data_IF_622932819906
#
_entry.id   IF_622932819906
#
_cell.length_a   1.000
_cell.length_b   1.000
_cell.length_c   1.000
_cell.angle_alpha   90.00
_cell.angle_beta   90.00
_cell.angle_gamma   90.00
#
_symmetry.space_group_name_H-M   'P 1'
#
loop_
_entity.id
_entity.type
_entity.pdbx_description
1 polymer ?
#
# COMPACT_ATOMS: atom_id res chain seq x y z
N UNK A 1 2.93 5.43 18.53
CA UNK A 1 4.49 5.96 18.95
C UNK A 1 5.86 6.08 17.85
N UNK A 2 5.15 7.81 17.14
CA UNK A 2 6.25 8.40 15.55
C UNK A 2 7.80 8.02 16.22
N UNK A 3 8.29 7.66 15.06
CA UNK A 3 10.00 7.33 14.92
C UNK A 3 10.65 7.00 16.72
N UNK A 4 9.89 6.08 17.33
CA UNK A 4 11.04 5.71 18.57
C UNK A 4 12.12 5.82 18.67
N UNK A 5 13.06 7.11 19.15
CA UNK A 5 14.07 7.22 19.32
C UNK A 5 14.37 6.79 20.51
N UNK A 6 15.68 5.39 20.53
CA UNK A 6 16.03 4.92 21.74
C UNK A 6 17.11 5.32 22.53
N UNK A 7 17.31 6.55 22.41
CA UNK A 7 18.35 7.53 23.41
C UNK A 7 19.72 8.08 23.60
N UNK A 8 20.51 7.56 24.65
CA UNK A 8 21.53 7.98 23.91
C UNK A 8 22.35 7.06 23.74
N UNK A 9 22.78 6.99 22.07
CA UNK A 9 23.35 5.88 21.76
C UNK A 9 24.72 6.06 21.50
N UNK A 10 24.92 7.70 21.61
CA UNK A 10 26.78 7.64 22.20
C UNK A 10 27.81 6.81 23.10
N UNK A 11 26.71 6.61 23.98
CA UNK A 11 27.76 6.28 25.36
C UNK A 11 27.96 5.08 25.39
N UNK A 12 29.05 4.38 24.96
CA UNK A 12 30.03 3.15 24.89
C UNK A 12 29.05 1.99 25.18
N UNK A 13 28.82 2.00 26.55
CA UNK A 13 27.60 1.50 26.79
C UNK A 13 26.27 0.94 26.72
N UNK A 14 25.80 1.80 25.85
CA UNK A 14 24.55 1.76 24.72
C UNK A 14 24.44 1.39 23.37
N UNK A 15 25.79 1.37 22.65
CA UNK A 15 25.89 0.87 21.27
C UNK A 15 25.37 -0.30 20.61
N UNK A 16 25.14 -1.17 22.27
CA UNK A 16 24.10 -2.35 21.22
C UNK A 16 22.64 -1.73 20.79
N UNK A 17 22.15 -0.42 21.40
CA UNK A 17 20.92 -0.15 21.33
C UNK A 17 21.18 0.81 19.63
N UNK A 18 22.05 1.48 19.04
CA UNK A 18 22.55 1.98 17.75
C UNK A 18 22.54 0.48 16.42
N UNK A 19 23.46 -0.39 17.09
CA UNK A 19 24.33 -1.73 16.20
C UNK A 19 22.80 -2.10 15.63
N UNK A 20 21.71 -1.92 15.62
CA UNK A 20 20.22 -2.72 14.78
C UNK A 20 20.57 -1.93 13.38
N UNK A 21 21.04 -1.00 13.18
CA UNK A 21 21.18 -0.54 11.70
C UNK A 21 22.72 -1.11 11.34
N UNK A 22 23.83 -1.48 11.84
CA UNK A 22 24.65 -2.28 11.25
C UNK A 22 24.83 -3.71 11.40
N UNK A 23 24.01 -4.09 12.52
CA UNK A 23 24.34 -5.43 12.97
C UNK A 23 23.27 -6.09 13.35
N UNK A 24 21.91 -5.57 13.25
CA UNK A 24 20.85 -6.22 13.04
C UNK A 24 20.32 -6.41 14.84
N UNK A 25 21.43 -5.55 15.93
CA UNK A 25 21.01 -6.20 17.10
C UNK A 25 19.47 -5.45 17.45
N UNK A 26 19.01 -6.61 18.10
CA UNK A 26 17.19 -6.53 18.50
C UNK A 26 17.08 -5.50 19.67
N UNK A 27 18.37 -4.68 20.76
CA UNK A 27 18.38 -4.15 22.09
C UNK A 27 17.16 -3.09 22.15
N UNK A 28 17.21 -2.02 21.03
CA UNK A 28 16.12 -1.19 21.21
C UNK A 28 14.96 -1.47 21.62
N UNK A 29 14.50 -2.37 20.63
CA UNK A 29 12.86 -2.68 20.56
C UNK A 29 13.05 -4.24 21.18
N UNK A 30 13.51 -5.13 21.88
CA UNK A 30 13.25 -5.97 22.75
C UNK A 30 13.29 -5.51 24.13
N UNK A 31 14.49 -4.62 24.44
CA UNK A 31 15.07 -4.35 26.01
C UNK A 31 13.70 -3.19 26.31
N UNK A 32 13.74 -2.14 25.24
CA UNK A 32 13.21 -0.84 25.35
C UNK A 32 11.66 -0.68 25.10
N UNK A 33 11.62 -1.08 23.65
CA UNK A 33 10.20 -0.16 23.12
C UNK A 33 8.89 -1.60 23.30
N UNK A 34 9.30 -2.70 23.64
CA UNK A 34 8.50 -4.16 23.41
C UNK A 34 8.00 -4.01 25.17
N UNK A 35 8.73 -3.23 26.74
CA UNK A 35 8.12 -3.69 27.68
C UNK A 35 7.41 -2.47 27.57
N UNK A 36 7.91 -0.87 27.01
CA UNK A 36 6.98 0.04 27.21
C UNK A 36 5.77 0.19 26.25
N UNK A 37 5.65 -0.55 24.89
CA UNK A 37 4.40 -0.72 24.39
C UNK A 37 2.84 -1.63 24.90
N UNK A 38 4.01 -2.91 25.44
CA UNK A 38 2.68 -3.47 26.33
C UNK A 38 2.96 -3.38 27.77
N UNK A 39 3.43 -2.33 28.41
CA UNK A 39 2.60 -1.11 29.26
C UNK A 39 1.77 -0.27 28.66
N UNK A 40 1.82 0.39 27.67
CA UNK A 40 0.87 1.61 26.73
C UNK A 40 -0.49 0.31 26.28
N UNK A 41 -0.48 -0.84 25.68
CA UNK A 41 -1.35 -1.49 25.60
C UNK A 41 -2.10 -2.28 26.57
N UNK A 42 -1.43 -2.42 27.41
CA UNK A 42 -2.06 -2.55 28.66
C UNK A 42 -3.38 -1.88 29.41
N UNK A 43 -2.44 -0.34 29.33
CA UNK A 43 -3.55 0.72 29.69
C UNK A 43 -4.88 0.88 28.74
N UNK A 44 -4.38 1.34 27.53
CA UNK A 44 -5.51 0.89 26.55
C UNK A 44 -6.59 0.23 26.63
N UNK A 45 -6.12 -1.36 26.56
CA UNK A 45 -7.27 -2.36 26.87
C UNK A 45 -8.08 -2.54 27.98
N UNK A 46 -7.30 -1.36 29.02
CA UNK A 46 -8.43 -1.57 30.01
C UNK A 46 -9.41 -0.72 30.11
N UNK A 47 -9.51 0.37 28.98
CA UNK A 47 -10.56 1.03 28.64
C UNK A 47 -11.15 1.29 27.29
N UNK A 48 -10.18 0.31 26.18
CA UNK A 48 -10.88 0.70 25.18
C UNK A 48 -10.47 -1.14 24.63
N UNK A 49 -11.15 -2.02 24.56
CA UNK A 49 -10.82 -3.15 23.83
C UNK A 49 -10.88 -3.37 22.57
N UNK A 50 -11.25 -3.00 21.50
CA UNK A 50 -11.51 -3.09 20.25
C UNK A 50 -10.98 -2.37 19.03
N UNK A 51 -10.28 -1.16 19.07
CA UNK A 51 -9.36 -0.54 18.30
C UNK A 51 -8.09 -0.86 17.89
N UNK A 52 -8.05 -0.89 16.66
CA UNK A 52 -6.60 -1.59 16.59
C UNK A 52 -5.32 -0.39 17.03
N UNK A 53 -4.06 -1.21 17.73
CA UNK A 53 -3.04 -0.24 18.63
C UNK A 53 -1.68 -0.52 17.45
N UNK A 54 -0.91 0.53 16.37
CA UNK A 54 -0.63 0.65 15.67
C UNK A 54 0.65 1.24 16.84
N UNK A 55 1.96 0.25 16.25
CA UNK A 55 3.29 0.37 17.00
C UNK A 55 4.11 0.32 16.11
N UNK A 56 5.83 0.95 16.42
CA UNK A 56 6.87 0.87 15.04
C UNK A 56 7.83 0.64 16.19
N UNK A 57 8.71 -0.07 15.16
CA UNK A 57 10.12 -0.01 15.36
C UNK A 57 11.04 1.00 15.27
N UNK A 58 12.41 1.13 15.95
CA UNK A 58 13.20 2.34 15.55
C UNK A 58 13.27 2.82 14.41
N UNK A 59 13.40 4.11 14.05
CA UNK A 59 13.37 4.44 12.81
C UNK A 59 14.32 4.23 11.55
N UNK A 60 15.14 3.29 12.13
CA UNK A 60 16.49 2.74 10.96
C UNK A 60 16.55 1.75 11.03
N UNK A 61 15.28 0.46 11.12
CA UNK A 61 15.88 -0.50 11.16
C UNK A 61 15.19 -1.09 10.10
N UNK A 62 16.15 -1.67 8.97
CA UNK A 62 16.34 -1.62 7.63
C UNK A 62 16.89 -2.86 7.36
N UNK A 63 16.93 -4.30 8.90
CA UNK A 63 17.19 -5.63 8.29
C UNK A 63 16.62 -6.32 9.16
N UNK A 64 15.75 -6.24 10.01
CA UNK A 64 14.40 -6.63 10.97
C UNK A 64 13.79 -6.00 12.01
N UNK A 65 12.83 -6.09 12.18
CA UNK A 65 12.06 -5.66 13.51
C UNK A 65 12.95 -6.39 14.81
N UNK A 66 13.36 -5.90 15.36
CA UNK A 66 13.98 -6.00 16.81
C UNK A 66 12.92 -6.75 18.05
N UNK A 67 11.90 -6.86 17.51
CA UNK A 67 10.75 -7.40 17.96
C UNK A 67 10.68 -9.05 18.36
N UNK A 68 11.37 -9.56 17.17
CA UNK A 68 11.52 -11.08 17.15
C UNK A 68 10.55 -12.07 17.13
N UNK A 69 9.29 -11.59 16.74
CA UNK A 69 8.12 -11.94 16.93
C UNK A 69 7.20 -12.42 18.14
N UNK A 70 7.95 -11.81 18.70
CA UNK A 70 7.22 -10.87 20.27
C UNK A 70 5.76 -10.54 20.18
N UNK A 71 4.09 -10.58 20.91
CA UNK A 71 3.52 -9.87 20.62
C UNK A 71 3.05 -8.99 21.51
N UNK A 72 2.40 -7.80 21.24
CA UNK A 72 2.04 -6.65 22.24
C UNK A 72 1.05 -7.17 23.30
N UNK A 73 0.19 -8.19 22.67
CA UNK A 73 -1.17 -8.96 23.31
C UNK A 73 -1.00 -10.36 23.71
N UNK A 74 0.10 -10.93 24.20
CA UNK A 74 0.33 -12.21 24.06
C UNK A 74 -0.56 -13.19 24.55
N UNK A 75 -1.40 -12.56 25.58
CA UNK A 75 -2.80 -13.81 26.05
C UNK A 75 -3.99 -13.55 25.13
N UNK A 76 -4.11 -13.11 23.84
CA UNK A 76 -4.62 -12.86 23.07
C UNK A 76 -4.51 -13.06 21.73
N UNK A 77 -4.12 -14.51 21.03
CA UNK A 77 -3.62 -14.94 20.12
C UNK A 77 -4.33 -14.66 18.72
N UNK A 78 -5.47 -14.89 18.79
CA UNK A 78 -6.67 -15.13 17.98
C UNK A 78 -7.15 -14.06 17.83
N UNK A 79 -7.65 -12.48 18.17
CA UNK A 79 -7.86 -11.70 18.52
C UNK A 79 -7.11 -10.37 18.63
N UNK A 80 -6.07 -10.51 18.54
CA UNK A 80 -4.89 -9.29 18.78
C UNK A 80 -4.85 -8.33 17.59
N UNK A 81 -5.67 -6.81 18.09
CA UNK A 81 -5.94 -5.94 17.15
C UNK A 81 -4.34 -4.60 17.32
N UNK A 82 -3.14 -5.82 16.56
CA UNK A 82 -2.15 -5.14 16.64
C UNK A 82 -1.95 -4.85 15.26
N UNK A 83 -1.43 -3.35 14.97
CA UNK A 83 -1.01 -3.09 13.33
C UNK A 83 0.92 -2.67 13.53
N UNK A 84 1.75 -3.26 12.48
CA UNK A 84 2.72 -3.16 12.83
C UNK A 84 2.92 -1.88 11.46
N UNK A 85 3.34 -0.92 12.63
CA UNK A 85 3.24 0.20 11.66
C UNK A 85 5.12 0.61 11.37
N UNK A 86 5.51 1.44 10.20
CA UNK A 86 6.90 1.47 9.43
C UNK A 86 6.76 2.73 8.90
N UNK A 87 7.89 3.19 8.54
CA UNK A 87 8.03 4.26 7.82
C UNK A 87 8.83 3.34 6.33
N UNK A 88 8.76 4.42 5.07
CA UNK A 88 9.37 4.26 4.38
C UNK A 88 9.82 5.01 3.14
N UNK A 89 11.13 5.80 3.57
CA UNK A 89 12.12 6.98 3.32
C UNK A 89 13.12 6.37 2.36
N UNK A 90 13.34 6.56 1.39
CA UNK A 90 14.69 6.30 0.79
C UNK A 90 15.69 7.92 0.54
N UNK A 91 16.63 7.16 1.56
CA UNK A 91 17.72 8.21 2.17
C UNK A 91 18.25 8.67 0.86
N UNK A 92 18.86 8.09 -0.08
CA UNK A 92 19.39 8.93 -1.79
C UNK A 92 18.29 9.93 -2.16
N UNK A 93 16.40 9.69 -2.25
CA UNK A 93 15.82 10.52 -2.89
C UNK A 93 15.76 11.72 -3.01
N UNK A 94 16.39 12.53 -1.83
CA UNK A 94 16.51 13.93 -1.75
C UNK A 94 17.49 14.24 -2.90
N UNK A 95 18.60 13.91 -3.01
CA UNK A 95 19.98 14.05 -4.08
C UNK A 95 19.67 12.91 -5.23
N UNK A 96 18.73 12.36 -5.72
CA UNK A 96 18.46 11.10 -6.54
C UNK A 96 19.06 11.98 -8.30
N UNK A 97 19.97 12.11 -8.31
CA UNK A 97 20.66 12.21 -9.92
C UNK A 97 19.98 10.50 -10.51
N UNK A 98 19.73 10.78 -11.65
CA UNK A 98 18.90 9.52 -12.15
C UNK A 98 19.35 8.26 -12.44
N UNK A 99 20.29 8.22 -12.00
CA UNK A 99 21.64 7.50 -11.89
C UNK A 99 21.41 6.38 -10.89
N UNK A 100 20.80 7.08 -9.66
CA UNK A 100 21.01 6.08 -8.18
C UNK A 100 19.45 6.04 -8.13
N UNK A 101 18.72 6.27 -8.76
CA UNK A 101 17.03 5.84 -8.03
C UNK A 101 17.22 4.09 -8.45
N UNK A 102 17.50 3.35 -8.92
CA UNK A 102 17.73 1.91 -9.31
C UNK A 102 18.12 1.66 -7.56
N UNK A 103 18.56 1.98 -6.40
CA UNK A 103 18.59 1.84 -5.37
C UNK A 103 17.94 2.15 -4.25
N UNK A 104 17.15 3.19 -4.43
CA UNK A 104 15.85 3.14 -3.86
C UNK A 104 14.94 2.23 -4.42
N UNK A 105 14.92 1.27 -5.62
CA UNK A 105 13.82 0.79 -5.64
C UNK A 105 14.38 -0.53 -4.98
N UNK A 106 15.64 -0.95 -5.10
CA UNK A 106 16.15 -1.84 -4.25
C UNK A 106 16.00 -1.83 -3.10
N UNK A 107 15.64 -0.72 -2.42
CA UNK A 107 16.08 -0.36 -1.05
C UNK A 107 14.40 -0.58 -0.73
N UNK A 108 13.32 -0.10 -1.14
CA UNK A 108 11.95 -0.24 -0.94
C UNK A 108 11.34 -1.33 -1.07
N UNK A 109 12.13 -2.27 -1.89
CA UNK A 109 11.75 -3.75 -2.01
C UNK A 109 12.60 -4.37 -1.18
N UNK A 110 13.57 -4.22 -0.45
CA UNK A 110 14.15 -5.25 0.66
C UNK A 110 13.36 -4.59 2.28
N UNK A 111 13.34 -3.57 2.08
CA UNK A 111 12.21 -2.84 3.42
C UNK A 111 11.06 -3.44 3.78
N UNK A 112 10.03 -3.23 2.47
CA UNK A 112 8.84 -4.03 2.15
C UNK A 112 8.62 -5.32 2.62
N UNK A 113 9.89 -6.33 2.53
CA UNK A 113 10.19 -7.66 2.33
C UNK A 113 10.43 -7.99 3.82
N UNK A 114 11.16 -6.45 4.55
CA UNK A 114 11.65 -7.46 6.04
C UNK A 114 10.89 -7.02 7.16
N UNK A 115 9.71 -5.34 6.53
CA UNK A 115 8.58 -5.20 7.55
C UNK A 115 7.51 -6.34 7.26
N UNK A 116 7.08 -6.82 6.16
CA UNK A 116 6.13 -7.59 5.97
C UNK A 116 6.48 -8.98 6.92
N UNK A 117 7.64 -9.32 6.38
CA UNK A 117 8.29 -10.63 7.65
C UNK A 117 8.07 -10.17 8.35
N UNK A 118 8.44 -9.14 9.21
CA UNK A 118 8.20 -8.58 10.93
C UNK A 118 7.20 -8.77 10.80
N UNK A 119 6.11 -8.26 10.37
CA UNK A 119 4.63 -8.40 10.70
C UNK A 119 4.28 -9.22 10.82
N UNK A 120 4.55 -10.45 9.42
CA UNK A 120 4.21 -11.66 9.65
C UNK A 120 4.21 -12.76 10.77
N UNK A 121 5.65 -12.21 11.48
CA UNK A 121 6.25 -13.38 12.78
C UNK A 121 5.78 -13.06 13.48
N UNK A 122 4.88 -11.45 13.74
CA UNK A 122 4.23 -10.89 15.21
C UNK A 122 3.14 -11.39 14.99
N UNK A 123 2.45 -11.68 13.65
CA UNK A 123 0.72 -11.57 13.96
C UNK A 123 -0.34 -10.89 13.84
N UNK A 124 0.46 -9.77 13.14
CA UNK A 124 -0.25 -8.27 13.27
C UNK A 124 -0.09 -7.77 11.86
N UNK A 125 -1.60 -7.34 11.69
CA UNK A 125 -1.64 -6.01 10.42
C UNK A 125 0.13 -5.11 9.98
N UNK A 126 0.26 -5.11 8.99
CA UNK A 126 1.14 -4.47 8.49
C UNK A 126 0.75 -2.78 7.86
N UNK A 127 1.37 -1.94 8.14
CA UNK A 127 1.10 -0.39 7.81
C UNK A 127 2.08 0.48 7.61
N UNK A 128 2.10 1.14 6.66
CA UNK A 128 3.07 2.20 5.88
C UNK A 128 2.70 3.49 6.51
N UNK A 129 2.99 4.20 7.77
CA UNK A 129 2.72 5.07 8.52
C UNK A 129 3.30 6.08 8.25
N UNK A 130 4.19 6.16 7.20
CA UNK A 130 4.83 7.54 6.45
C UNK A 130 5.69 6.39 5.61
N UNK A 131 5.36 7.81 4.44
CA UNK A 131 6.41 7.57 3.09
C UNK A 131 6.17 8.57 1.72
N UNK A 132 7.02 9.43 1.28
CA UNK A 132 7.31 10.03 0.58
C UNK A 132 8.06 11.24 1.60
N UNK A 133 7.30 12.31 1.28
CA UNK A 133 8.32 13.87 2.05
C UNK A 133 8.89 14.06 0.68
N UNK A 134 8.60 14.18 -0.46
CA UNK A 134 9.45 14.92 -1.60
C UNK A 134 8.82 16.21 -2.22
N UNK A 135 9.56 17.24 -3.23
CA UNK A 135 9.34 18.81 -3.23
C UNK A 135 8.22 17.96 -4.53
N UNK A 136 7.27 18.81 -4.19
CA UNK A 136 6.41 19.21 -5.54
C UNK A 136 6.40 20.08 -6.78
N UNK A 137 7.05 21.13 -6.58
CA UNK A 137 7.17 21.88 -7.74
C UNK A 137 8.81 21.91 -8.24
N UNK A 138 8.74 22.43 -9.31
CA UNK A 138 10.38 22.34 -10.55
C UNK A 138 11.07 23.48 -9.82
N UNK A 139 11.04 24.25 -8.40
CA UNK A 139 12.24 24.64 -7.30
C UNK A 139 12.80 23.35 -6.62
N UNK A 140 11.75 22.79 -5.77
CA UNK A 140 12.01 21.77 -4.84
C UNK A 140 12.69 20.52 -5.65
N UNK A 141 11.83 19.89 -6.93
CA UNK A 141 12.51 18.95 -7.85
C UNK A 141 12.81 19.39 -8.97
N UNK A 142 12.59 20.65 -9.55
CA UNK A 142 13.77 21.61 -11.10
C UNK A 142 14.24 22.10 -10.46
N UNK A 143 15.26 22.38 -9.45
CA UNK A 143 16.50 22.95 -9.74
C UNK A 143 17.72 22.11 -9.57
N UNK A 144 17.26 20.36 -9.83
CA UNK A 144 17.99 19.22 -10.01
C UNK A 144 17.70 18.21 -10.59
N UNK A 145 16.58 17.86 -10.39
CA UNK A 145 15.81 16.38 -10.70
C UNK A 145 14.60 16.41 -11.48
N UNK A 146 13.94 17.25 -11.44
CA UNK A 146 12.61 17.16 -12.53
C UNK A 146 11.85 15.48 -11.85
N UNK A 147 10.97 14.97 -13.20
CA UNK A 147 10.41 13.93 -13.01
C UNK A 147 10.84 12.55 -11.78
N UNK A 148 11.80 12.67 -11.38
CA UNK A 148 12.59 11.99 -10.26
C UNK A 148 11.69 11.74 -9.17
N UNK A 149 11.44 12.83 -9.04
CA UNK A 149 10.28 12.89 -7.10
C UNK A 149 9.14 12.14 -7.49
N UNK A 150 8.47 12.27 -8.15
CA UNK A 150 7.23 12.23 -8.41
C UNK A 150 7.68 10.06 -8.94
N UNK A 151 8.78 9.85 -9.24
CA UNK A 151 8.92 8.57 -9.87
C UNK A 151 9.33 7.87 -8.34
N UNK A 152 9.50 8.52 -7.53
CA UNK A 152 10.05 8.26 -5.99
C UNK A 152 8.79 7.84 -5.34
N UNK A 153 7.65 8.72 -5.29
CA UNK A 153 6.38 8.50 -5.11
C UNK A 153 5.74 7.44 -5.53
N UNK A 154 5.26 7.68 -6.49
CA UNK A 154 5.13 6.42 -7.78
C UNK A 154 5.34 5.07 -6.81
N UNK A 155 6.79 4.46 -7.18
CA UNK A 155 7.73 3.58 -6.81
C UNK A 155 7.55 2.89 -5.58
N UNK A 156 7.21 4.12 -4.36
CA UNK A 156 6.86 3.39 -3.09
C UNK A 156 5.59 3.22 -2.80
N UNK A 157 4.63 3.64 -3.72
CA UNK A 157 3.27 3.08 -4.25
C UNK A 157 3.35 1.73 -4.77
N UNK A 158 3.87 1.84 -5.74
CA UNK A 158 3.58 0.60 -6.51
C UNK A 158 4.38 -1.03 -5.73
N UNK A 159 5.11 -0.66 -4.94
CA UNK A 159 5.88 -2.09 -4.30
C UNK A 159 5.03 -2.10 -2.68
N UNK A 160 3.97 -1.14 -2.69
CA UNK A 160 3.00 -1.11 -1.51
C UNK A 160 2.06 -2.02 -1.90
N UNK A 161 1.65 -1.64 -3.54
CA UNK A 161 0.55 -2.53 -4.00
C UNK A 161 0.87 -3.89 -3.55
N UNK A 162 2.30 -3.95 -4.43
CA UNK A 162 2.78 -5.60 -4.37
C UNK A 162 3.03 -6.32 -3.18
N UNK A 163 3.12 -5.50 -2.38
CA UNK A 163 3.09 -6.17 -0.24
C UNK A 163 1.51 -6.11 0.02
N UNK A 164 0.41 -5.66 -0.57
CA UNK A 164 -0.43 -5.52 -0.04
C UNK A 164 -1.17 -4.20 1.26
N UNK A 165 -0.30 -3.29 1.37
CA UNK A 165 -0.14 -2.72 2.72
C UNK A 165 -0.80 -1.29 2.59
N UNK A 166 -1.40 -1.12 3.50
CA UNK A 166 -1.90 0.15 3.43
C UNK A 166 -1.40 1.64 3.53
N UNK A 167 -1.10 2.69 2.95
CA UNK A 167 0.35 3.27 3.22
C UNK A 167 -0.87 5.01 3.52
N UNK A 168 0.36 5.85 4.27
CA UNK A 168 -0.28 7.01 4.49
C UNK A 168 1.02 8.63 3.85
N UNK A 169 0.55 8.78 2.91
CA UNK A 169 1.24 10.20 2.37
C UNK A 169 1.84 11.01 3.59
N UNK A 170 3.16 10.74 3.34
CA UNK A 170 3.71 12.24 4.30
C UNK A 170 4.06 13.27 3.32
N UNK A 171 2.87 14.93 3.01
CA UNK A 171 2.05 14.95 4.60
C UNK A 171 0.89 15.79 3.64
N UNK A 172 -0.03 15.89 4.07
CA UNK A 172 -1.38 16.22 3.73
C UNK A 172 -1.31 18.03 3.75
N UNK A 173 -0.73 18.51 4.67
CA UNK A 173 -0.69 19.84 4.60
C UNK A 173 0.36 20.56 5.69
N UNK A 174 1.38 21.38 5.65
CA UNK A 174 2.32 21.51 6.60
C UNK A 174 1.54 22.58 7.03
N UNK A 175 1.08 22.27 8.92
CA UNK A 175 -0.05 23.12 9.46
C UNK A 175 1.11 23.13 10.98
N UNK A 176 1.43 24.34 11.26
CA UNK A 176 2.43 24.16 12.34
C UNK A 176 3.62 23.67 12.38
N UNK A 177 4.44 23.14 11.09
CA UNK A 177 5.37 21.66 11.79
C UNK A 177 6.77 22.70 12.11
N UNK A 178 6.42 21.38 13.83
CA UNK A 178 7.54 21.97 14.45
C UNK A 178 9.18 20.84 14.15
N UNK A 179 8.43 19.81 13.14
CA UNK A 179 9.60 18.87 12.93
C UNK A 179 10.46 19.28 11.97
N UNK A 180 10.50 20.29 11.47
CA UNK A 180 11.34 21.28 10.94
C UNK A 180 11.96 20.76 9.46
N UNK A 181 11.42 19.40 8.84
CA UNK A 181 11.28 18.97 7.44
C UNK A 181 11.30 19.92 6.18
N UNK A 182 9.93 20.62 6.46
CA UNK A 182 9.56 21.71 5.32
C UNK A 182 8.36 21.42 4.60
N UNK A 183 7.67 22.41 5.03
CA UNK A 183 6.38 22.87 4.33
C UNK A 183 6.23 22.72 2.62
N UNK A 184 7.55 22.59 1.73
CA UNK A 184 7.68 22.26 0.21
C UNK A 184 7.44 20.90 0.51
N UNK A 185 7.04 19.93 0.64
CA UNK A 185 7.11 18.58 0.26
C UNK A 185 5.40 18.18 0.71
N UNK A 186 4.22 18.84 1.67
CA UNK A 186 3.08 18.56 1.41
C UNK A 186 2.51 18.86 -0.12
N UNK A 187 1.13 18.17 0.22
CA UNK A 187 0.25 17.56 -1.00
C UNK A 187 -0.47 19.85 -0.99
N UNK A 188 -0.37 19.70 -0.16
CA UNK A 188 -1.05 21.48 -0.26
C UNK A 188 0.61 22.24 0.19
N UNK A 189 1.61 22.70 -0.29
CA UNK A 189 2.41 23.66 0.14
C UNK A 189 1.83 24.70 0.64
N UNK A 190 3.50 25.60 0.86
CA UNK A 190 3.64 26.67 1.59
C UNK A 190 2.32 27.93 0.82
N UNK A 191 2.12 27.98 -0.35
CA UNK A 191 1.15 28.92 -1.10
C UNK A 191 -0.39 28.01 -0.68
N UNK A 192 -0.56 27.20 -0.07
CA UNK A 192 -1.84 26.56 -0.36
C UNK A 192 -2.21 26.02 -1.60
N UNK A 193 -1.53 26.03 -2.57
CA UNK A 193 -2.09 25.45 -3.82
C UNK A 193 -2.30 24.35 -3.64
N UNK A 194 -3.21 22.99 -4.25
CA UNK A 194 -3.32 21.77 -4.59
C UNK A 194 -1.97 21.63 -5.91
N UNK A 195 -0.84 20.66 -4.82
CA UNK A 195 0.22 20.02 -6.00
C UNK A 195 -0.49 18.61 -6.66
N UNK A 196 -1.08 19.33 -7.93
CA UNK A 196 -2.23 18.11 -8.70
C UNK A 196 -1.45 17.37 -9.23
N UNK A 197 0.17 16.97 -10.03
CA UNK A 197 0.98 16.00 -10.11
C UNK A 197 1.22 15.51 -9.04
N UNK A 198 1.33 16.00 -8.14
CA UNK A 198 1.96 14.79 -6.72
C UNK A 198 0.14 13.88 -6.57
N UNK A 199 -0.81 14.55 -6.46
CA UNK A 199 -2.16 14.12 -6.30
C UNK A 199 -2.30 12.99 -7.51
N UNK A 200 -2.21 13.74 -8.66
CA UNK A 200 -1.94 12.28 -9.59
C UNK A 200 -1.66 10.90 -9.42
N UNK A 201 -0.19 11.00 -9.21
CA UNK A 201 0.69 9.99 -8.55
C UNK A 201 0.05 9.39 -6.75
N UNK A 202 -0.23 9.82 -6.16
CA UNK A 202 -0.90 8.91 -4.75
C UNK A 202 -2.07 8.74 -4.51
N UNK A 203 -2.89 9.64 -5.16
CA UNK A 203 -4.63 9.30 -5.77
C UNK A 203 -4.43 7.96 -6.47
N UNK A 204 -4.37 6.51 -6.83
CA UNK A 204 -4.40 6.05 -7.52
C UNK A 204 -6.00 4.90 -7.43
N UNK A 205 -6.01 4.00 -7.91
CA UNK A 205 -7.18 3.27 -7.93
C UNK A 205 -6.67 2.09 -6.56
N UNK A 206 -7.38 1.57 -6.04
CA UNK A 206 -7.18 0.34 -4.81
C UNK A 206 -8.57 0.06 -4.54
N UNK A 207 -8.50 -1.12 -3.87
CA UNK A 207 -9.75 -1.97 -3.49
C UNK A 207 -9.35 -1.69 -1.58
N UNK A 208 -10.80 -0.75 -1.34
CA UNK A 208 -10.66 -0.04 -0.60
C UNK A 208 -11.23 -1.32 0.74
N UNK A 209 -12.37 -2.07 0.08
CA UNK A 209 -12.89 -3.32 0.73
C UNK A 209 -12.69 -4.66 0.02
N UNK A 210 -11.82 -5.91 0.50
CA UNK A 210 -12.47 -7.18 -0.44
C UNK A 210 -12.80 -7.97 0.59
N UNK A 211 -13.98 -8.66 -0.07
CA UNK A 211 -15.00 -9.85 0.10
C UNK A 211 -14.30 -11.26 -0.12
N UNK A 212 -13.37 -11.04 0.69
CA UNK A 212 -12.34 -12.50 1.15
C UNK A 212 -10.86 -12.17 1.18
N UNK A 213 -9.83 -12.51 0.73
CA UNK A 213 -8.46 -12.72 0.66
C UNK A 213 -7.76 -12.08 -0.43
N UNK A 214 -7.44 -10.61 -0.03
CA UNK A 214 -6.39 -10.51 -1.58
C UNK A 214 -5.57 -11.39 -1.51
N UNK A 215 -4.93 -11.44 -3.12
CA UNK A 215 -3.68 -11.98 -3.63
C UNK A 215 -2.90 -11.37 -4.37
N UNK A 216 -3.43 -10.16 -4.86
CA UNK A 216 -2.60 -9.34 -6.02
C UNK A 216 -3.52 -8.43 -6.21
N UNK A 217 -2.80 -6.64 -5.84
CA UNK A 217 -3.20 -5.80 -6.64
C UNK A 217 -2.05 -4.85 -6.88
N UNK A 218 -2.47 -3.87 -8.36
CA UNK A 218 -1.13 -3.67 -8.96
C UNK A 218 -1.84 -2.25 -10.39
N UNK A 219 -1.72 -1.32 -10.10
CA UNK A 219 -2.41 0.07 -10.62
C UNK A 219 -0.93 0.28 -11.83
N UNK A 220 -1.40 -0.10 -12.63
CA UNK A 220 -0.59 0.72 -13.92
C UNK A 220 -0.76 2.57 -14.59
N UNK A 221 -0.20 3.30 -14.31
CA UNK A 221 -0.19 4.36 -14.60
C UNK A 221 -0.26 4.98 -16.16
N UNK A 222 0.18 4.19 -16.55
CA UNK A 222 0.80 4.83 -18.57
C UNK A 222 -0.18 3.73 -18.53
N UNK A 223 -1.14 2.45 -18.37
CA UNK A 223 -2.39 2.35 -19.06
C UNK A 223 -3.62 2.18 -18.61
N UNK A 224 -3.40 2.96 -17.22
CA UNK A 224 -4.47 3.40 -16.71
C UNK A 224 -5.41 1.67 -16.36
N UNK A 225 -4.81 1.18 -16.06
CA UNK A 225 -4.94 -0.48 -15.34
C UNK A 225 -5.31 -1.24 -14.09
N UNK A 226 -6.26 -0.94 -13.64
CA UNK A 226 -6.17 -1.41 -12.17
C UNK A 226 -6.17 -3.13 -12.39
N UNK A 227 -5.83 -3.67 -11.38
CA UNK A 227 -6.12 -5.32 -11.60
C UNK A 227 -6.09 -6.09 -10.44
N UNK A 228 -7.12 -6.72 -9.72
CA UNK A 228 -7.17 -7.20 -8.49
C UNK A 228 -7.99 -8.44 -8.48
N UNK A 229 -6.94 -9.14 -7.90
CA UNK A 229 -6.97 -11.17 -7.40
C UNK A 229 -7.42 -11.00 -6.04
N UNK A 230 -8.34 -12.38 -6.24
CA UNK A 230 -8.35 -12.46 -4.41
C UNK A 230 -9.32 -13.83 -4.52
N UNK A 231 -8.62 -14.21 -3.09
CA UNK A 231 -9.78 -15.85 -3.00
C UNK A 231 -11.21 -15.42 -2.13
N UNK A 232 -12.44 -14.70 -3.15
CA UNK A 232 -13.75 -14.91 -2.34
C UNK A 232 -13.71 -15.68 -1.10
N UNK A 233 -14.34 -14.94 -0.01
CA UNK A 233 -15.04 -15.27 1.15
C UNK A 233 -16.71 -16.21 0.66
N UNK A 234 -16.74 -17.43 1.39
CA UNK A 234 -17.87 -17.54 1.40
C UNK A 234 -19.33 -16.70 1.53
N UNK A 235 -20.16 -17.00 0.70
CA UNK A 235 -21.56 -16.04 0.90
C UNK A 235 -21.77 -15.86 2.28
N UNK A 236 -21.99 -16.69 2.98
CA UNK A 236 -22.29 -17.02 4.28
C UNK A 236 -21.57 -16.55 5.53
N UNK A 237 -20.37 -16.57 5.05
CA UNK A 237 -19.63 -16.24 5.56
C UNK A 237 -19.53 -14.48 6.08
N UNK A 238 -19.64 -13.83 7.47
CA UNK A 238 -19.60 -12.62 8.24
C UNK A 238 -18.83 -11.37 7.34
N UNK A 239 -17.93 -12.06 6.94
CA UNK A 239 -16.70 -11.37 6.12
C UNK A 239 -17.95 -10.82 4.86
N UNK A 240 -17.77 -9.33 4.73
CA UNK A 240 -18.92 -8.49 3.72
C UNK A 240 -18.72 -8.88 2.57
N UNK A 241 -20.35 -8.91 1.55
CA UNK A 241 -20.34 -9.84 1.06
C UNK A 241 -19.61 -8.96 -0.46
N UNK A 242 -19.35 -7.85 -0.64
CA UNK A 242 -19.00 -6.79 -1.47
C UNK A 242 -17.47 -6.32 -1.35
N UNK A 243 -16.95 -6.58 -2.67
CA UNK A 243 -15.81 -6.03 -2.87
C UNK A 243 -16.00 -4.44 -3.07
N UNK A 244 -15.15 -3.53 -2.34
CA UNK A 244 -15.38 -1.97 -2.44
C UNK A 244 -13.99 -1.44 -3.62
N UNK A 245 -14.36 -0.93 -4.53
CA UNK A 245 -12.92 -0.14 -5.48
C UNK A 245 -13.18 1.68 -5.34
N UNK A 246 -11.54 1.75 -4.71
CA UNK A 246 -11.93 3.33 -5.44
C UNK A 246 -11.00 3.28 -6.87
N UNK A 247 -11.86 4.27 -7.70
CA UNK A 247 -11.02 4.18 -8.89
C UNK A 247 -10.44 6.08 -9.24
N UNK A 248 -10.48 6.57 -8.35
CA UNK A 248 -10.20 8.45 -8.24
C UNK A 248 -10.24 8.58 -9.75
N UNK A 249 -11.54 8.77 -10.42
CA UNK A 249 -11.92 8.55 -11.74
C UNK A 249 -11.53 9.87 -12.35
N UNK A 250 -11.62 11.12 -11.74
CA UNK A 250 -11.61 12.53 -12.50
C UNK A 250 -10.04 12.86 -12.72
N UNK A 251 -9.21 11.89 -12.06
CA UNK A 251 -7.68 12.10 -12.18
C UNK A 251 -7.81 11.04 -13.22
N UNK A 252 -7.84 9.97 -12.98
CA UNK A 252 -7.87 8.45 -14.01
C UNK A 252 -8.51 8.16 -15.27
N UNK A 253 -9.62 8.48 -15.25
CA UNK A 253 -10.57 7.88 -16.28
C UNK A 253 -11.44 8.91 -16.40
N UNK A 254 -10.97 10.33 -17.10
CA UNK A 254 -11.89 11.03 -17.71
C UNK A 254 -13.10 10.99 -18.58
N UNK A 255 -12.70 9.49 -19.17
CA UNK A 255 -13.72 9.46 -20.75
C UNK A 255 -14.46 8.34 -20.40
N UNK A 256 -14.51 7.91 -18.94
CA UNK A 256 -14.74 6.51 -18.01
C UNK A 256 -14.02 5.49 -18.37
N UNK A 257 -14.50 4.72 -17.25
CA UNK A 257 -13.52 2.89 -18.08
C UNK A 257 -14.79 1.98 -18.13
N UNK A 258 -14.24 0.52 -18.24
CA UNK A 258 -14.78 -0.62 -18.16
C UNK A 258 -14.00 -1.56 -17.17
N UNK A 259 -15.29 -1.96 -16.88
CA UNK A 259 -14.76 -3.13 -15.41
C UNK A 259 -15.07 -5.03 -16.46
N UNK A 260 -14.15 -5.09 -16.10
CA UNK A 260 -14.06 -7.06 -16.60
C UNK A 260 -14.29 -7.57 -15.34
N UNK A 261 -14.84 -8.79 -14.46
CA UNK A 261 -15.03 -9.56 -14.01
C UNK A 261 -15.07 -10.80 -14.41
N UNK A 262 -13.98 -11.79 -14.03
CA UNK A 262 -13.48 -13.05 -14.30
C UNK A 262 -13.78 -13.93 -12.76
N UNK A 263 -14.42 -15.34 -13.06
CA UNK A 263 -13.81 -16.55 -12.25
C UNK A 263 -12.24 -16.69 -12.52
N UNK A 264 -11.40 -17.35 -11.82
CA UNK A 264 -10.53 -17.67 -11.82
C UNK A 264 -10.57 -19.47 -12.05
N UNK A 265 -10.29 -20.21 -12.27
CA UNK A 265 -10.38 -21.58 -12.01
C UNK A 265 -8.78 -21.84 -10.83
N UNK A 266 -9.20 -22.47 -9.67
CA UNK A 266 -7.81 -22.95 -9.15
C UNK A 266 -6.60 -23.23 -9.37
N UNK A 267 -5.70 -22.42 -9.69
CA UNK A 267 -4.34 -22.93 -9.80
C UNK A 267 -3.63 -23.95 -9.11
N UNK A 268 -3.58 -24.88 -9.97
CA UNK A 268 -3.13 -26.01 -9.39
C UNK A 268 -1.37 -25.33 -9.26
N UNK A 269 -1.20 -24.88 -7.25
CA UNK A 269 -0.16 -24.36 -7.09
C UNK A 269 0.76 -24.90 -7.01
N UNK A 270 1.62 -24.87 -8.22
CA UNK A 270 3.29 -25.46 -8.31
C UNK A 270 3.83 -24.61 -7.17
N UNK A 271 4.55 -25.28 -6.69
CA UNK A 271 5.59 -25.02 -5.67
C UNK A 271 6.82 -24.10 -6.62
N UNK A 272 6.81 -23.16 -5.28
CA UNK A 272 7.99 -22.18 -5.20
C UNK A 272 8.99 -22.17 -6.14
N UNK A 273 9.14 -21.86 -7.33
CA UNK A 273 10.74 -21.27 -7.95
C UNK A 273 10.41 -21.42 -9.57
N UNK A 274 9.46 -20.26 -10.19
CA UNK A 274 9.73 -19.73 -11.16
C UNK A 274 9.22 -18.29 -11.07
N UNK A 275 10.65 -17.69 -11.56
CA UNK A 275 10.66 -15.98 -12.28
C UNK A 275 10.35 -15.85 -13.38
N UNK A 276 9.55 -15.33 -14.24
CA UNK A 276 9.21 -15.54 -15.54
C UNK A 276 7.72 -16.10 -15.97
N UNK A 277 7.01 -15.33 -15.92
CA UNK A 277 5.74 -15.43 -17.07
C UNK A 277 4.76 -14.35 -16.67
N UNK A 278 5.17 -13.03 -17.58
CA UNK A 278 4.07 -12.25 -18.02
C UNK A 278 3.65 -12.77 -18.36
N UNK A 279 2.22 -13.04 -18.15
CA UNK A 279 1.09 -13.25 -18.57
C UNK A 279 0.72 -12.21 -19.66
N UNK A 280 0.63 -12.02 -21.11
CA UNK A 280 -0.25 -11.02 -21.65
C UNK A 280 -1.45 -10.77 -22.15
N UNK A 281 -2.24 -10.11 -20.88
CA UNK A 281 -3.39 -10.19 -21.01
C UNK A 281 -3.76 -9.08 -22.84
N UNK A 282 -3.48 -10.09 -23.36
CA UNK A 282 -4.19 -9.75 -25.08
C UNK A 282 -5.92 -9.13 -25.08
N UNK A 283 -5.92 -7.79 -24.83
CA UNK A 283 -7.33 -7.20 -25.08
C UNK A 283 -7.90 -7.36 -26.43
N UNK A 284 -8.04 -8.58 -26.59
CA UNK A 284 -8.54 -8.45 -28.22
C UNK A 284 -9.67 -7.61 -28.39
N UNK A 285 -10.20 -6.35 -28.65
CA UNK A 285 -11.07 -5.55 -29.22
C UNK A 285 -11.61 -6.62 -30.40
N UNK A 286 -12.50 -7.42 -29.78
CA UNK A 286 -13.90 -7.71 -31.54
C UNK A 286 -14.32 -6.74 -32.11
N UNK A 287 -14.07 -6.51 -33.01
CA UNK A 287 -14.67 -5.74 -34.31
C UNK A 287 -15.30 -7.00 -35.11
N UNK A 288 -16.25 -6.32 -34.87
CA UNK A 288 -17.42 -7.83 -35.47
C UNK A 288 -16.78 -8.06 -36.86
N UNK A 289 -16.39 -9.42 -36.71
CA UNK A 289 -16.43 -10.35 -38.01
C UNK A 289 -16.18 -12.48 -37.98
N UNK A 290 -17.25 -12.79 -38.23
CA UNK A 290 -17.84 -13.58 -38.19
C UNK A 290 -16.24 -15.36 -38.85
N UNK A 291 -16.65 -15.80 -37.91
CA UNK A 291 -15.94 -17.73 -38.25
C UNK A 291 -16.17 -18.47 -37.04
N UNK A 292 -16.21 -19.16 -37.01
CA UNK A 292 -16.34 -20.08 -35.79
C UNK A 292 -14.51 -21.16 -35.58
N UNK A 293 -14.08 -20.70 -34.16
CA UNK A 293 -13.06 -21.94 -33.78
C UNK A 293 -13.70 -22.45 -32.40
N UNK A 294 -13.80 -23.80 -32.65
CA UNK A 294 -14.50 -24.46 -31.62
C UNK A 294 -13.12 -24.43 -30.22
N UNK A 295 -13.08 -23.68 -29.18
CA UNK A 295 -11.93 -24.31 -27.81
C UNK A 295 -13.13 -23.64 -26.65
N UNK A 296 -13.30 -25.08 -26.08
CA UNK A 296 -14.14 -25.13 -25.16
C UNK A 296 -13.12 -24.60 -23.76
N UNK A 297 -12.93 -23.69 -22.99
CA UNK A 297 -12.73 -23.70 -21.59
C UNK A 297 -14.06 -22.23 -21.71
N UNK A 298 -14.72 -22.64 -20.90
CA UNK A 298 -16.10 -21.44 -20.60
C UNK A 298 -15.47 -20.34 -19.47
N UNK A 299 -14.72 -19.76 -19.14
CA UNK A 299 -14.44 -18.56 -18.69
C UNK A 299 -15.67 -18.12 -18.87
N UNK A 300 -16.50 -17.49 -17.56
CA UNK A 300 -17.72 -16.79 -17.54
C UNK A 300 -16.95 -15.18 -17.11
N UNK A 301 -16.65 -14.35 -18.45
CA UNK A 301 -16.69 -13.64 -18.50
C UNK A 301 -17.45 -12.20 -18.43
N UNK A 302 -17.71 -11.31 -17.45
CA UNK A 302 -18.82 -10.63 -17.35
C UNK A 302 -18.31 -8.70 -17.65
N UNK A 303 -18.54 -8.70 -18.62
CA UNK A 303 -17.91 -7.22 -18.78
C UNK A 303 -19.14 -5.90 -18.54
N UNK A 304 -19.08 -5.58 -17.45
CA UNK A 304 -20.09 -4.29 -16.74
C UNK A 304 -19.14 -3.03 -17.69
N UNK A 305 -20.13 -2.43 -18.36
CA UNK A 305 -19.46 -1.16 -19.09
C UNK A 305 -20.62 0.12 -17.59
N UNK A 306 -20.21 0.78 -17.23
CA UNK A 306 -20.41 2.01 -16.32
C UNK A 306 -19.89 3.14 -16.97
N UNK A 307 -20.97 3.95 -16.90
CA UNK A 307 -21.36 6.06 -17.05
C UNK A 307 -21.05 5.95 -16.12
N UNK A 308 -20.09 7.14 -15.61
CA UNK A 308 -19.80 7.84 -14.79
C UNK A 308 -20.99 9.43 -14.98
N UNK A 309 -22.05 9.49 -14.53
CA UNK A 309 -22.69 10.40 -14.14
C UNK A 309 -22.01 11.49 -13.79
N UNK A 310 -22.02 12.40 -13.85
CA UNK A 310 -21.67 13.65 -14.19
C UNK A 310 -22.47 14.66 -13.31
N UNK A 311 -22.43 14.73 -12.22
CA UNK A 311 -23.68 15.88 -11.72
C UNK A 311 -22.69 17.04 -11.35
N UNK A 312 -23.43 18.38 -11.33
CA UNK A 312 -23.27 19.57 -11.75
C UNK A 312 -22.20 20.31 -10.81
N UNK A 313 -21.29 21.40 -10.99
CA UNK A 313 -20.44 22.18 -10.60
C UNK A 313 -21.08 22.91 -9.38
N UNK A 314 -19.82 22.27 -8.28
CA UNK A 314 -19.32 23.62 -7.40
C UNK A 314 -18.59 23.16 -6.28
N UNK A 315 -17.42 23.15 -6.40
CA UNK A 315 -16.33 22.47 -5.34
C UNK A 315 -15.82 21.29 -5.71
N UNK A 316 -14.22 21.25 -5.69
CA UNK A 316 -13.98 19.70 -5.81
C UNK A 316 -13.98 18.55 -4.52
N UNK A 317 -15.28 18.04 -4.83
CA UNK A 317 -14.67 17.14 -3.97
C UNK A 317 -14.99 15.63 -4.92
N UNK A 318 -13.81 14.92 -4.37
CA UNK A 318 -13.07 13.87 -5.63
C UNK A 318 -14.81 13.24 -5.34
N UNK A 319 -15.36 13.06 -6.56
CA UNK A 319 -16.59 11.84 -7.20
C UNK A 319 -16.48 10.77 -6.75
N UNK A 320 -16.11 10.07 -5.02
CA UNK A 320 -15.54 8.73 -5.19
C UNK A 320 -16.87 8.13 -5.89
N UNK A 321 -16.59 7.59 -7.02
CA UNK A 321 -16.61 6.29 -7.68
C UNK A 321 -16.68 5.11 -7.37
N UNK A 322 -17.50 4.53 -6.10
CA UNK A 322 -17.88 3.10 -5.63
C UNK A 322 -18.05 2.12 -6.55
N UNK A 323 -17.38 1.19 -6.87
CA UNK A 323 -17.88 0.04 -7.74
C UNK A 323 -17.98 -1.23 -6.85
N UNK A 324 -18.92 -1.83 -6.42
CA UNK A 324 -19.39 -3.02 -5.38
C UNK A 324 -19.52 -4.40 -6.33
N UNK A 325 -18.81 -5.26 -6.39
CA UNK A 325 -18.71 -6.45 -6.56
C UNK A 325 -19.29 -7.06 -6.07
N UNK A 326 -20.50 -7.84 -5.59
CA UNK A 326 -21.31 -8.95 -5.11
C UNK A 326 -20.53 -10.39 -5.66
N UNK A 327 -20.03 -11.21 -4.79
CA UNK A 327 -20.48 -12.77 -4.95
C UNK A 327 -21.62 -13.53 -4.57
N UNK A 328 -21.83 -13.78 -5.53
CA UNK A 328 -23.08 -15.03 -5.65
C UNK A 328 -22.75 -16.27 -4.94
N UNK A 329 -23.75 -16.80 -4.25
CA UNK A 329 -23.48 -18.34 -3.33
C UNK A 329 -22.26 -19.17 -3.98
N UNK A 330 -21.64 -19.09 -4.03
CA UNK A 330 -20.56 -20.60 -4.52
C UNK A 330 -19.15 -20.64 -3.35
N UNK A 331 -19.02 -21.60 -2.80
CA UNK A 331 -18.22 -21.96 -2.04
C UNK A 331 -16.34 -21.46 -2.67
N UNK A 332 -15.65 -20.82 -1.97
CA UNK A 332 -14.10 -20.46 -2.21
C UNK A 332 -13.67 -20.07 -3.67
N UNK A 333 -14.07 -19.50 -4.37
CA UNK A 333 -13.45 -19.43 -5.47
C UNK A 333 -11.84 -18.03 -5.76
N UNK A 334 -11.48 -18.11 -6.55
CA UNK A 334 -10.40 -16.87 -6.96
C UNK A 334 -11.13 -15.99 -8.01
N UNK A 335 -10.66 -14.66 -7.59
CA UNK A 335 -11.74 -13.94 -7.72
C UNK A 335 -11.04 -13.17 -9.19
N UNK A 336 -10.91 -12.47 -10.00
CA UNK A 336 -9.84 -11.20 -11.18
C UNK A 336 -10.66 -10.07 -11.22
N UNK A 337 -10.60 -8.82 -11.20
CA UNK A 337 -11.36 -7.73 -11.51
C UNK A 337 -10.03 -6.80 -11.73
N UNK A 338 -9.99 -6.41 -13.56
CA UNK A 338 -9.57 -5.71 -14.19
C UNK A 338 -10.85 -4.46 -14.66
N UNK A 339 -9.87 -2.88 -14.29
CA UNK A 339 -10.58 -2.00 -14.82
C UNK A 339 -9.97 -0.70 -15.65
N UNK A 340 -10.50 -0.72 -16.84
CA UNK A 340 -9.42 0.19 -17.41
C UNK A 340 -9.91 1.18 -18.44
N UNK A 341 -9.60 2.26 -18.75
CA UNK A 341 -9.96 3.49 -19.23
C UNK A 341 -10.67 2.87 -21.10
N UNK A 342 -11.44 3.40 -21.31
CA UNK A 342 -12.02 3.39 -22.55
C UNK A 342 -11.28 3.98 -23.43
#
# INVERSE_FOLDING_TARGET
MNEPWPGDTNDPGNYSLFMSWWFNSPAAERDLLLPFYRHVVAAIRAVNKRHIVAYEPVMWDVWSSGFLGERLEPDEPDESREAFSWHSYCWWAPNVTPHLSFLCAIYHRHLFAVQDFSAKQQRSGSLLSEYGSLGSTGADCADRHGSACLAEIARAGTVADEFLVSRFYWQYKNFEDHTSSGGGFSLYPKDGLLAEEKLRVIATPFAQAVAGRPLLMVWSAGWRVMVLEYEAADADSDEGRTTEVHLAAPLHFPDGFAVLVSKLEPREYLDQTAAAAATEIVMTWATTAAAPVRARTSTLTTVVQARADLAGALAPELAVHRLEVSTAAVATQMMALAVAAK
#
